data_IF_204768536490
#
_entry.id   IF_204768536490
#
_cell.length_a   1.000
_cell.length_b   1.000
_cell.length_c   1.000
_cell.angle_alpha   90.00
_cell.angle_beta   90.00
_cell.angle_gamma   90.00
#
_symmetry.space_group_name_H-M   'P 1'
#
loop_
_entity.id
_entity.type
_entity.pdbx_description
1 polymer ?
#
# COMPACT_ATOMS: atom_id res chain seq x y z
N UNK A 1 14.54 27.35 28.14
CA UNK A 1 14.28 26.90 28.96
C UNK A 1 13.54 27.26 30.16
N UNK A 2 11.87 26.81 29.92
CA UNK A 2 11.79 25.73 31.31
C UNK A 2 11.64 24.24 29.95
N UNK A 3 12.37 23.73 29.75
CA UNK A 3 11.82 21.85 30.18
C UNK A 3 11.87 21.95 31.26
N UNK A 4 11.03 21.29 32.14
CA UNK A 4 10.54 21.65 33.82
C UNK A 4 9.75 22.61 33.99
N UNK A 5 8.37 22.80 33.92
CA UNK A 5 7.50 22.85 35.00
C UNK A 5 6.42 22.30 34.92
N UNK A 6 6.08 20.97 36.02
CA UNK A 6 4.99 20.75 36.13
C UNK A 6 4.63 19.19 35.97
N UNK A 7 5.51 17.99 36.75
CA UNK A 7 4.86 16.71 36.83
C UNK A 7 4.27 15.73 35.72
N UNK A 8 4.52 16.14 34.30
CA UNK A 8 4.12 15.01 33.45
C UNK A 8 5.13 14.00 32.71
N UNK A 9 5.15 12.84 32.40
CA UNK A 9 5.82 11.95 32.54
C UNK A 9 6.53 12.32 31.28
N UNK A 10 8.09 12.11 31.00
CA UNK A 10 8.79 11.79 30.36
C UNK A 10 8.89 10.51 29.38
N UNK A 11 7.64 9.84 29.89
CA UNK A 11 8.02 8.51 28.83
C UNK A 11 6.68 8.88 27.38
N UNK A 12 5.91 9.93 27.55
CA UNK A 12 4.88 10.63 26.39
C UNK A 12 5.97 11.27 25.17
N UNK A 13 6.36 12.04 25.83
CA UNK A 13 7.20 13.06 24.53
C UNK A 13 8.44 12.02 23.48
N UNK A 14 8.70 11.20 24.22
CA UNK A 14 10.11 10.30 23.33
C UNK A 14 8.89 9.51 22.63
N UNK A 15 7.81 8.96 23.29
CA UNK A 15 7.03 7.84 22.32
C UNK A 15 5.83 8.90 21.30
N UNK A 16 5.64 10.36 21.46
CA UNK A 16 5.04 10.53 20.28
C UNK A 16 6.16 11.01 19.64
N UNK A 17 6.95 11.43 19.53
CA UNK A 17 8.17 11.74 18.75
C UNK A 17 8.52 10.07 17.87
N UNK A 18 8.66 8.98 18.95
CA UNK A 18 9.17 7.82 17.61
C UNK A 18 7.77 7.42 16.92
N UNK A 19 6.60 7.64 17.50
CA UNK A 19 5.28 7.30 16.90
C UNK A 19 5.11 8.24 15.82
N UNK A 20 5.51 9.78 15.63
CA UNK A 20 5.53 10.40 14.28
C UNK A 20 6.32 10.10 13.24
N UNK A 21 7.35 9.83 13.93
CA UNK A 21 8.61 9.46 12.97
C UNK A 21 8.39 7.45 12.23
N UNK A 22 7.62 6.64 13.18
CA UNK A 22 7.06 5.82 12.29
C UNK A 22 6.30 5.92 11.91
N UNK A 23 4.87 6.73 11.95
CA UNK A 23 4.17 6.87 11.20
C UNK A 23 4.36 7.81 10.14
N UNK A 24 5.11 8.94 9.84
CA UNK A 24 5.40 9.31 8.53
C UNK A 24 6.39 8.45 7.88
N UNK A 25 7.16 7.69 8.14
CA UNK A 25 7.94 6.76 7.45
C UNK A 25 7.49 5.23 6.56
N UNK A 26 6.30 4.97 7.76
CA UNK A 26 5.40 3.97 7.41
C UNK A 26 4.35 4.32 6.11
N UNK A 27 3.73 5.74 6.23
CA UNK A 27 3.05 6.28 5.45
C UNK A 27 3.81 6.42 4.19
N UNK A 28 4.83 6.96 3.91
CA UNK A 28 5.47 7.22 2.76
C UNK A 28 6.25 5.80 1.99
N UNK A 29 6.57 5.38 3.03
CA UNK A 29 6.57 3.69 2.02
C UNK A 29 5.33 3.32 2.12
N UNK A 30 4.31 2.76 2.51
CA UNK A 30 3.25 2.19 2.19
C UNK A 30 2.63 3.20 1.22
N UNK A 31 3.13 4.29 0.95
CA UNK A 31 1.99 4.91 -0.64
C UNK A 31 2.91 4.37 -1.78
N UNK A 32 4.48 4.40 -1.52
CA UNK A 32 4.86 4.21 -2.80
C UNK A 32 5.12 2.87 -3.08
N UNK A 33 5.47 1.82 -1.80
CA UNK A 33 4.92 0.16 -2.36
C UNK A 33 3.67 -0.63 -2.69
N UNK A 34 2.68 0.26 -1.99
CA UNK A 34 1.35 -0.30 -1.91
C UNK A 34 0.62 0.06 -2.90
N UNK A 35 1.07 1.43 -3.35
CA UNK A 35 0.18 1.81 -4.73
C UNK A 35 0.91 1.93 -6.10
N UNK A 36 1.90 2.78 -6.03
CA UNK A 36 3.07 3.33 -7.20
C UNK A 36 3.74 1.65 -7.36
N UNK A 37 3.82 0.64 -6.55
CA UNK A 37 4.59 -0.29 -7.23
C UNK A 37 3.42 -1.39 -8.18
N UNK A 38 2.54 -1.96 -6.92
CA UNK A 38 1.44 -2.42 -8.43
C UNK A 38 0.85 -1.89 -9.72
N UNK A 39 1.04 -0.86 -9.72
CA UNK A 39 0.81 0.38 -10.68
C UNK A 39 1.57 0.16 -11.71
N UNK A 40 3.00 0.22 -11.60
CA UNK A 40 4.05 0.11 -12.12
C UNK A 40 4.29 -1.41 -12.62
N UNK A 41 4.22 -2.12 -12.14
CA UNK A 41 4.05 -3.54 -12.62
C UNK A 41 2.99 -4.01 -13.52
N UNK A 42 1.95 -3.31 -13.03
CA UNK A 42 0.46 -3.72 -13.88
C UNK A 42 0.64 -2.88 -15.48
N UNK A 43 1.27 -1.59 -15.58
CA UNK A 43 1.81 -1.09 -16.76
C UNK A 43 2.86 -1.69 -17.26
N UNK A 44 3.94 -2.14 -16.41
CA UNK A 44 4.65 -2.97 -17.15
C UNK A 44 4.10 -4.57 -17.80
N UNK A 45 3.57 -5.27 -17.62
CA UNK A 45 3.19 -6.46 -17.72
C UNK A 45 2.20 -5.70 -18.69
N UNK A 46 1.11 -5.06 -18.60
CA UNK A 46 0.29 -4.95 -19.95
C UNK A 46 1.16 -4.35 -21.50
N UNK A 47 1.58 -3.38 -21.15
CA UNK A 47 2.56 -2.32 -22.51
C UNK A 47 3.33 -3.20 -23.30
N UNK A 48 4.24 -4.26 -21.99
CA UNK A 48 5.14 -5.23 -22.60
C UNK A 48 5.35 -6.55 -22.23
N UNK A 49 4.07 -7.36 -22.40
CA UNK A 49 3.82 -8.71 -22.03
C UNK A 49 4.61 -9.64 -22.42
N UNK A 50 5.40 -9.30 -23.47
CA UNK A 50 6.90 -10.38 -23.83
C UNK A 50 8.27 -9.46 -22.90
N UNK A 51 8.50 -8.66 -23.10
CA UNK A 51 9.72 -7.74 -22.31
C UNK A 51 9.27 -7.42 -21.05
N UNK A 52 8.07 -7.91 -20.02
CA UNK A 52 7.92 -7.65 -18.66
C UNK A 52 8.87 -8.70 -17.84
N UNK A 53 8.91 -10.15 -18.47
CA UNK A 53 9.73 -10.79 -17.93
C UNK A 53 11.30 -10.72 -17.56
N UNK A 54 11.89 -9.91 -18.54
CA UNK A 54 13.17 -9.56 -18.68
C UNK A 54 13.05 -8.12 -17.31
N UNK A 55 12.17 -7.52 -17.43
CA UNK A 55 12.16 -6.21 -16.76
C UNK A 55 11.45 -6.30 -15.00
N UNK A 56 11.00 -7.35 -15.02
CA UNK A 56 11.08 -7.98 -13.88
C UNK A 56 11.87 -8.74 -13.56
N UNK A 57 12.85 -8.74 -13.82
CA UNK A 57 13.89 -9.69 -12.61
C UNK A 57 14.10 -9.36 -11.29
N UNK A 58 14.49 -10.05 -10.25
CA UNK A 58 14.84 -9.92 -9.05
C UNK A 58 15.88 -8.87 -8.32
N UNK A 59 16.42 -8.42 -9.43
CA UNK A 59 17.58 -7.28 -9.56
C UNK A 59 16.88 -6.11 -9.52
N UNK A 60 16.14 -6.21 -10.94
CA UNK A 60 15.28 -4.75 -10.80
C UNK A 60 14.31 -4.22 -10.16
N UNK A 61 13.75 -5.25 -9.72
CA UNK A 61 12.51 -5.89 -8.04
C UNK A 61 13.21 -4.97 -7.16
N UNK A 62 14.42 -5.48 -6.97
CA UNK A 62 15.11 -5.05 -6.01
C UNK A 62 15.58 -3.56 -5.93
N UNK A 63 16.03 -2.94 -6.81
CA UNK A 63 16.31 -2.00 -7.19
C UNK A 63 15.02 -0.83 -7.14
N UNK A 64 13.98 -1.28 -7.69
CA UNK A 64 12.67 -0.79 -7.20
C UNK A 64 12.32 -0.24 -5.83
N UNK A 65 12.18 -1.24 -5.28
CA UNK A 65 12.40 -1.57 -3.65
C UNK A 65 12.94 -0.64 -3.23
N UNK A 66 14.37 -0.59 -3.68
CA UNK A 66 14.85 0.64 -3.03
C UNK A 66 15.31 1.79 -2.62
N UNK A 67 14.72 1.64 -4.46
CA UNK A 67 14.58 3.09 -4.39
C UNK A 67 13.68 4.04 -3.76
N UNK A 68 12.56 3.32 -3.22
CA UNK A 68 11.10 3.50 -2.89
C UNK A 68 11.66 3.67 -1.16
N UNK A 69 12.24 2.86 -0.56
CA UNK A 69 12.86 3.43 0.61
C UNK A 69 13.80 4.37 0.54
N UNK A 70 14.80 4.54 -0.16
CA UNK A 70 15.49 5.52 -0.19
C UNK A 70 14.38 6.96 0.07
N UNK A 71 13.82 6.77 -1.14
CA UNK A 71 12.86 8.08 -1.47
C UNK A 71 11.50 8.43 0.12
N UNK A 72 11.64 7.15 1.07
CA UNK A 72 10.88 7.22 1.82
C UNK A 72 11.56 7.94 3.27
N UNK A 73 12.97 7.08 3.11
CA UNK A 73 14.25 7.66 4.28
C UNK A 73 14.11 9.38 3.92
N UNK A 74 14.30 9.91 2.60
CA UNK A 74 14.54 11.41 1.74
C UNK A 74 13.50 12.37 2.78
N UNK A 75 12.43 11.69 2.73
CA UNK A 75 10.67 12.34 2.82
C UNK A 75 11.03 12.32 4.50
N UNK A 76 11.68 11.73 5.06
CA UNK A 76 12.07 11.63 6.79
C UNK A 76 12.77 12.96 6.75
N UNK A 77 13.83 13.35 6.24
CA UNK A 77 15.09 14.14 6.57
C UNK A 77 14.46 15.73 7.20
N UNK A 78 13.00 16.21 6.60
CA UNK A 78 12.77 17.47 7.25
C UNK A 78 12.03 16.96 8.92
N UNK A 79 11.96 15.87 9.69
CA UNK A 79 11.72 15.46 10.39
C UNK A 79 12.82 15.87 11.52
N UNK A 80 14.03 15.39 11.16
CA UNK A 80 14.95 15.96 11.95
C UNK A 80 14.98 16.87 12.79
N UNK A 81 14.55 18.32 12.18
CA UNK A 81 14.64 19.22 12.69
C UNK A 81 13.63 19.38 14.04
N UNK A 82 13.76 18.51 14.52
CA UNK A 82 12.31 18.42 16.10
C UNK A 82 11.62 19.77 16.50
N UNK A 83 12.49 20.64 16.55
CA UNK A 83 12.43 21.87 17.49
C UNK A 83 11.30 22.74 16.25
N UNK A 84 11.33 22.25 15.18
CA UNK A 84 10.68 23.58 14.24
C UNK A 84 9.90 23.09 13.25
N UNK A 85 10.16 20.71 13.08
CA UNK A 85 9.20 20.47 12.27
C UNK A 85 8.68 19.55 12.71
N UNK A 86 7.51 19.83 13.55
CA UNK A 86 7.13 18.11 13.67
C UNK A 86 5.40 18.60 13.57
N UNK A 87 4.74 17.36 13.68
CA UNK A 87 3.35 16.60 14.00
C UNK A 87 3.15 16.40 14.97
N UNK A 88 2.04 16.92 15.94
CA UNK A 88 1.42 16.26 16.98
C UNK A 88 0.02 16.11 16.98
N UNK A 89 -0.03 15.32 17.83
CA UNK A 89 -1.74 14.98 18.17
C UNK A 89 -2.27 15.67 19.36
N UNK A 90 -3.46 16.92 19.45
CA UNK A 90 -3.50 17.42 20.65
C UNK A 90 -4.35 17.00 21.08
N UNK A 91 -4.46 16.13 22.45
CA UNK A 91 -5.69 15.48 22.50
C UNK A 91 -6.67 16.37 23.27
N UNK A 92 -6.82 17.76 23.59
CA UNK A 92 -7.99 18.62 24.06
C UNK A 92 -9.07 18.84 22.62
N UNK A 93 -8.30 18.77 21.42
CA UNK A 93 -9.16 18.91 20.02
C UNK A 93 -9.32 17.98 19.48
N UNK A 94 -8.58 16.78 19.67
CA UNK A 94 -8.22 15.48 18.83
C UNK A 94 -7.96 16.21 17.53
N UNK A 95 -7.04 17.03 17.09
CA UNK A 95 -6.52 17.01 16.11
C UNK A 95 -5.35 17.23 16.10
N UNK A 96 -4.57 17.28 14.45
CA UNK A 96 -2.81 16.50 14.49
C UNK A 96 -2.71 18.15 14.11
N UNK A 97 -1.61 18.89 14.27
CA UNK A 97 -1.26 20.28 14.13
C UNK A 97 -0.03 19.61 13.65
N UNK A 98 0.36 20.59 12.46
CA UNK A 98 1.12 20.63 11.79
C UNK A 98 2.27 22.16 12.73
N UNK A 99 3.32 22.30 12.56
CA UNK A 99 3.66 23.60 13.40
C UNK A 99 3.55 24.79 12.62
N UNK A 100 3.73 25.64 13.07
CA UNK A 100 2.86 26.97 12.83
C UNK A 100 3.76 27.68 12.03
N UNK A 101 4.83 27.29 11.80
CA UNK A 101 6.03 27.96 10.64
C UNK A 101 6.28 27.51 9.89
N UNK A 102 7.25 28.03 8.72
CA UNK A 102 7.59 27.86 7.52
C UNK A 102 7.85 25.80 7.18
N UNK A 103 8.28 25.38 8.38
CA UNK A 103 8.44 24.28 8.08
C UNK A 103 7.16 23.35 7.72
N UNK A 104 6.24 23.24 8.76
CA UNK A 104 5.14 22.89 9.31
C UNK A 104 4.20 23.21 7.92
N UNK A 105 3.97 23.96 7.02
CA UNK A 105 3.71 24.12 6.11
C UNK A 105 3.86 23.61 5.00
N UNK A 106 5.22 23.29 4.35
CA UNK A 106 6.24 22.52 3.88
C UNK A 106 5.75 21.13 4.12
N UNK A 107 5.81 20.51 5.27
CA UNK A 107 5.12 19.44 5.79
C UNK A 107 3.80 18.95 5.14
N UNK A 108 2.94 19.68 5.93
CA UNK A 108 1.50 19.79 5.42
C UNK A 108 0.82 19.88 3.94
N UNK A 109 1.24 21.08 3.51
CA UNK A 109 1.01 21.78 2.38
C UNK A 109 2.12 20.75 1.06
N UNK A 110 2.81 21.11 1.60
CA UNK A 110 3.52 20.26 -0.17
C UNK A 110 4.01 18.67 0.27
N UNK A 111 4.32 18.29 1.59
CA UNK A 111 4.95 17.28 1.65
C UNK A 111 3.23 15.99 1.71
N UNK A 112 2.40 16.60 2.55
CA UNK A 112 1.34 15.69 2.75
C UNK A 112 0.08 15.89 1.44
N UNK A 113 -0.06 16.64 1.41
CA UNK A 113 -0.90 17.06 0.26
C UNK A 113 -0.84 17.35 -0.82
N UNK A 114 0.47 18.09 -1.37
CA UNK A 114 1.35 18.30 -3.04
C UNK A 114 1.85 17.06 -3.29
N UNK A 115 2.18 16.04 -2.71
CA UNK A 115 2.58 14.72 -3.30
C UNK A 115 1.68 13.44 -3.09
N UNK A 116 0.94 13.95 -2.28
CA UNK A 116 -0.83 13.37 -2.28
C UNK A 116 -1.36 13.08 -3.61
N UNK A 117 -1.13 14.73 -4.21
CA UNK A 117 -1.98 15.10 -5.19
C UNK A 117 -1.42 15.02 -6.70
N UNK A 118 0.03 14.80 -6.56
CA UNK A 118 0.92 14.72 -7.66
C UNK A 118 0.78 13.19 -8.15
N UNK A 119 0.89 12.04 -6.94
CA UNK A 119 0.57 10.60 -7.44
C UNK A 119 -0.81 10.33 -7.31
N UNK A 120 -1.53 11.01 -7.09
CA UNK A 120 -2.96 10.96 -7.65
C UNK A 120 -2.94 11.20 -9.27
N UNK A 121 -3.11 12.46 -9.55
CA UNK A 121 -2.39 12.79 -11.20
C UNK A 121 -1.75 11.73 -11.94
N UNK A 122 -0.59 11.18 -11.46
CA UNK A 122 -0.24 10.18 -11.96
C UNK A 122 -0.75 8.92 -12.49
N UNK A 123 -1.08 8.29 -11.50
CA UNK A 123 -2.33 6.97 -11.15
C UNK A 123 -3.25 7.36 -12.28
N UNK A 124 -3.50 8.36 -11.93
CA UNK A 124 -4.19 8.26 -13.47
C UNK A 124 -4.45 8.37 -14.49
N UNK A 125 -3.42 9.27 -14.70
CA UNK A 125 -2.81 9.33 -16.07
C UNK A 125 -2.25 7.72 -16.62
N UNK A 126 -1.84 6.76 -16.19
CA UNK A 126 -1.40 6.15 -16.06
C UNK A 126 -2.57 4.61 -15.87
N UNK A 127 -3.08 4.83 -15.21
CA UNK A 127 -4.79 3.94 -15.46
C UNK A 127 -5.50 3.75 -16.63
N UNK A 128 -5.51 5.41 -17.15
CA UNK A 128 -6.39 5.60 -18.77
C UNK A 128 -5.27 5.29 -19.62
N UNK A 129 -3.86 5.59 -19.07
CA UNK A 129 -2.86 4.86 -20.70
C UNK A 129 -2.86 3.31 -20.44
N UNK A 130 -3.02 2.90 -19.38
CA UNK A 130 -3.22 0.83 -19.30
C UNK A 130 -4.71 0.61 -20.11
N UNK A 131 -5.65 1.33 -19.95
CA UNK A 131 -6.63 1.34 -20.20
C UNK A 131 -7.16 1.04 -21.79
N UNK A 132 -6.20 2.18 -22.41
CA UNK A 132 -6.10 2.70 -23.41
C UNK A 132 -5.63 1.43 -24.46
N UNK A 133 -4.19 1.06 -23.80
CA UNK A 133 -3.15 0.05 -24.53
C UNK A 133 -4.23 -1.41 -24.63
N UNK A 134 -4.58 -1.80 -23.37
CA UNK A 134 -5.35 -3.19 -23.26
C UNK A 134 -6.59 -2.88 -24.47
N UNK A 135 -7.13 -1.92 -24.51
CA UNK A 135 -8.59 -2.12 -25.48
C UNK A 135 -7.60 -2.24 -26.39
N UNK A 136 -6.73 -1.29 -27.20
CA UNK A 136 -5.91 -1.40 -28.48
C UNK A 136 -5.36 -3.05 -28.47
N UNK A 137 -4.73 -3.57 -27.47
CA UNK A 137 -4.38 -5.13 -27.64
C UNK A 137 -5.72 -5.94 -27.94
N UNK A 138 -6.57 -6.35 -27.03
CA UNK A 138 -7.95 -6.83 -27.48
C UNK A 138 -8.27 -6.86 -28.58
N UNK A 139 -8.25 -4.99 -29.74
CA UNK A 139 -8.85 -5.16 -30.90
C UNK A 139 -7.83 -6.15 -31.63
N UNK A 140 -6.74 -5.74 -31.67
CA UNK A 140 -5.34 -6.13 -32.52
C UNK A 140 -5.08 -7.77 -32.36
N UNK A 141 -5.19 -7.78 -31.37
CA UNK A 141 -5.47 -9.51 -31.40
C UNK A 141 -6.29 -10.44 -30.52
N UNK A 142 -7.41 -10.29 -30.62
CA UNK A 142 -8.37 -10.82 -30.95
C UNK A 142 -8.48 -11.27 -28.81
N UNK A 143 -8.02 -11.34 -28.21
CA UNK A 143 -7.78 -12.13 -27.07
C UNK A 143 -8.03 -11.03 -26.46
N UNK A 144 -8.93 -11.72 -25.37
CA UNK A 144 -9.46 -10.84 -23.90
C UNK A 144 -8.22 -10.89 -22.80
N UNK A 145 -8.38 -10.20 -22.06
CA UNK A 145 -7.74 -9.47 -21.13
C UNK A 145 -7.56 -11.14 -19.85
N UNK A 146 -6.91 -11.33 -19.08
CA UNK A 146 -6.69 -12.27 -18.05
C UNK A 146 -7.63 -11.69 -17.23
N UNK A 147 -8.91 -12.66 -16.41
CA UNK A 147 -9.53 -12.53 -14.99
C UNK A 147 -8.23 -12.18 -14.16
N UNK A 148 -7.15 -12.40 -14.05
CA UNK A 148 -6.29 -12.43 -12.92
C UNK A 148 -5.43 -10.71 -12.99
N UNK A 149 -5.72 -9.97 -14.31
CA UNK A 149 -5.00 -8.64 -14.36
C UNK A 149 -6.35 -7.62 -14.10
N UNK A 150 -7.47 -8.10 -14.75
CA UNK A 150 -8.53 -7.55 -13.87
C UNK A 150 -9.01 -7.47 -12.84
N UNK A 151 -8.73 -8.11 -12.48
CA UNK A 151 -8.60 -8.44 -10.58
C UNK A 151 -7.68 -7.48 -9.78
N UNK A 152 -6.42 -7.39 -10.40
CA UNK A 152 -5.50 -6.46 -9.80
C UNK A 152 -5.93 -5.10 -10.36
N UNK A 153 -6.56 -4.71 -11.34
CA UNK A 153 -7.36 -3.40 -11.55
C UNK A 153 -7.70 -2.83 -10.65
N UNK A 154 -8.61 -3.83 -10.43
CA UNK A 154 -9.65 -3.82 -9.64
C UNK A 154 -9.37 -3.23 -8.30
N UNK A 155 -8.06 -3.98 -7.91
CA UNK A 155 -7.61 -3.61 -6.78
C UNK A 155 -7.52 -2.33 -6.37
N UNK A 156 -6.26 -2.30 -7.35
CA UNK A 156 -5.74 -0.71 -7.46
C UNK A 156 -7.00 0.46 -7.66
N UNK A 157 -8.29 0.19 -8.36
CA UNK A 157 -8.79 0.94 -8.22
C UNK A 157 -9.63 1.42 -6.65
N UNK A 158 -9.88 -0.01 -5.94
CA UNK A 158 -10.44 -0.04 -5.10
C UNK A 158 -9.63 0.86 -3.84
N UNK A 159 -8.47 0.29 -3.67
CA UNK A 159 -7.33 1.17 -2.94
C UNK A 159 -6.87 2.64 -2.81
N UNK A 160 -7.15 3.04 -4.13
CA UNK A 160 -7.05 4.14 -4.95
C UNK A 160 -8.63 5.35 -4.64
N UNK A 161 -9.89 4.43 -4.29
CA UNK A 161 -10.90 5.28 -4.08
C UNK A 161 -10.73 5.66 -2.69
N UNK A 162 -10.01 4.47 -1.50
CA UNK A 162 -10.23 4.66 -0.20
C UNK A 162 -9.23 5.91 0.19
N UNK A 163 -8.29 6.32 -0.69
CA UNK A 163 -7.35 7.28 -0.73
C UNK A 163 -7.67 8.50 -0.72
N UNK A 164 -8.32 8.67 -2.03
CA UNK A 164 -9.20 10.15 -2.13
C UNK A 164 -10.08 10.01 -1.19
N UNK A 165 -10.79 9.09 -0.34
CA UNK A 165 -11.80 9.40 0.40
C UNK A 165 -10.76 10.05 1.97
N UNK A 166 -10.09 9.56 2.05
CA UNK A 166 -9.31 9.65 3.51
C UNK A 166 -8.57 11.55 2.84
N UNK A 167 -8.09 11.90 1.92
CA UNK A 167 -7.41 12.77 1.73
C UNK A 167 -8.61 13.76 1.95
N UNK A 168 -9.95 13.39 1.31
CA UNK A 168 -11.20 14.30 1.18
C UNK A 168 -11.69 14.53 2.38
N UNK A 169 -11.54 13.90 3.36
CA UNK A 169 -12.01 13.41 4.76
C UNK A 169 -10.87 14.68 5.75
N UNK A 170 -9.78 14.44 5.55
CA UNK A 170 -8.55 15.06 6.14
C UNK A 170 -8.49 16.35 5.85
N UNK A 171 -8.24 17.14 4.71
CA UNK A 171 -8.55 18.44 4.06
C UNK A 171 -9.56 19.51 3.73
N UNK A 172 -11.14 18.93 3.25
CA UNK A 172 -11.97 19.44 2.67
C UNK A 172 -12.86 19.31 4.09
N UNK A 173 -13.19 18.07 4.35
CA UNK A 173 -14.46 17.74 5.26
C UNK A 173 -14.10 18.21 6.92
N UNK A 174 -12.74 17.94 7.06
CA UNK A 174 -12.27 18.26 8.69
C UNK A 174 -12.14 19.75 8.74
N UNK A 175 -12.48 20.67 7.40
CA UNK A 175 -12.10 21.97 7.51
C UNK A 175 -13.39 22.60 7.64
N UNK A 176 -14.31 21.94 7.28
CA UNK A 176 -15.97 22.60 8.00
C UNK A 176 -16.20 22.91 9.42
N UNK A 177 -15.78 21.35 9.74
CA UNK A 177 -16.04 21.82 11.42
C UNK A 177 -15.10 21.77 12.42
N UNK A 178 -13.54 22.83 11.81
CA UNK A 178 -12.77 23.12 12.75
C UNK A 178 -13.51 24.54 13.10
N UNK A 179 -14.20 25.01 12.17
CA UNK A 179 -15.01 26.50 13.21
C UNK A 179 -14.96 26.73 14.50
N UNK A 180 -15.65 25.89 14.98
CA UNK A 180 -16.14 25.66 16.67
C UNK A 180 -15.58 24.37 17.16
N UNK A 181 -14.50 23.90 17.67
CA UNK A 181 -13.54 22.57 17.80
C UNK A 181 -14.41 22.60 18.80
N UNK A 182 -14.48 22.83 19.77
CA UNK A 182 -15.61 22.40 20.79
C UNK A 182 -16.55 21.90 20.98
N UNK A 183 -17.56 22.21 20.45
CA UNK A 183 -18.68 21.71 19.76
C UNK A 183 -18.81 20.24 18.63
N UNK A 184 -17.64 20.25 17.74
CA UNK A 184 -17.34 19.35 16.63
C UNK A 184 -16.23 18.39 16.79
N UNK A 185 -15.67 18.42 17.96
CA UNK A 185 -14.41 17.28 17.97
C UNK A 185 -14.28 16.03 17.77
N UNK A 186 -15.93 15.42 18.00
CA UNK A 186 -15.85 14.13 17.53
C UNK A 186 -15.70 13.48 16.29
N UNK A 187 -16.75 14.72 15.46
CA UNK A 187 -16.52 15.14 14.19
C UNK A 187 -15.14 15.18 13.34
N UNK A 188 -14.70 16.01 13.89
CA UNK A 188 -13.42 16.51 13.34
C UNK A 188 -12.31 15.16 13.66
N UNK A 189 -12.35 14.29 15.00
CA UNK A 189 -11.88 12.79 15.19
C UNK A 189 -12.12 12.08 13.78
N UNK A 190 -13.38 11.45 13.99
CA UNK A 190 -14.03 10.93 12.74
C UNK A 190 -13.42 11.22 11.33
N UNK A 191 -13.48 12.52 11.34
CA UNK A 191 -12.76 12.54 9.38
C UNK A 191 -11.45 13.00 9.21
N UNK A 192 -10.63 12.93 10.57
CA UNK A 192 -9.12 13.03 10.40
C UNK A 192 -8.00 11.98 11.22
N UNK A 193 -8.66 11.09 12.34
CA UNK A 193 -7.79 10.27 12.87
C UNK A 193 -8.46 8.82 12.62
N UNK A 194 -9.54 8.78 12.57
CA UNK A 194 -9.82 7.53 12.60
C UNK A 194 -10.46 7.21 10.91
N UNK A 195 -10.72 8.12 10.07
CA UNK A 195 -10.64 7.60 8.83
C UNK A 195 -9.32 7.33 7.89
N UNK A 196 -8.45 8.18 8.84
CA UNK A 196 -7.11 7.68 8.69
C UNK A 196 -6.28 6.31 8.47
N UNK A 197 -6.91 6.01 10.13
CA UNK A 197 -6.18 4.88 10.52
C UNK A 197 -6.70 3.71 9.70
N UNK A 198 -8.22 3.78 9.57
CA UNK A 198 -9.61 3.19 9.22
C UNK A 198 -8.77 2.55 7.31
N UNK A 199 -8.39 3.87 6.70
CA UNK A 199 -8.06 3.74 5.09
C UNK A 199 -6.90 2.42 5.44
N UNK A 200 -5.72 2.90 6.23
CA UNK A 200 -4.79 1.97 6.16
C UNK A 200 -5.58 0.36 6.66
N UNK A 201 -6.63 0.13 7.33
CA UNK A 201 -6.80 -0.85 7.46
C UNK A 201 -7.73 -1.63 6.35
N UNK A 202 -8.64 -0.99 5.89
CA UNK A 202 -9.24 -1.21 4.37
C UNK A 202 -8.11 -1.80 3.74
N UNK A 203 -6.73 -1.27 2.96
CA UNK A 203 -5.95 -1.09 2.53
C UNK A 203 -5.34 -2.66 2.78
N UNK A 204 -4.93 -3.34 3.82
CA UNK A 204 -4.39 -4.54 4.32
C UNK A 204 -5.78 -5.19 3.80
N UNK A 205 -7.39 -4.92 4.30
CA UNK A 205 -7.96 -6.09 3.87
C UNK A 205 -8.33 -6.26 2.59
N UNK A 206 -8.37 -5.50 1.84
CA UNK A 206 -8.49 -5.00 0.44
C UNK A 206 -7.30 -6.35 -0.53
N UNK A 207 -6.23 -6.04 -0.30
CA UNK A 207 -4.89 -7.32 -0.69
C UNK A 207 -5.21 -8.35 -0.11
N UNK A 208 -5.63 -8.78 0.89
CA UNK A 208 -5.62 -10.37 1.23
C UNK A 208 -6.90 -11.38 0.27
N UNK A 209 -7.98 -10.63 -0.09
CA UNK A 209 -8.63 -11.60 -1.37
C UNK A 209 -8.41 -11.56 -2.32
N UNK A 210 -8.05 -10.57 -2.87
CA UNK A 210 -7.22 -9.90 -3.82
C UNK A 210 -6.15 -11.78 -4.42
N UNK A 211 -5.09 -11.89 -3.25
CA UNK A 211 -3.87 -12.44 -2.88
C UNK A 211 -4.19 -14.23 -2.65
N UNK A 212 -5.14 -14.54 -2.14
CA UNK A 212 -5.50 -15.51 -0.83
C UNK A 212 -6.11 -16.69 -2.52
N UNK A 213 -7.05 -15.85 -3.73
CA UNK A 213 -7.27 -17.24 -4.26
C UNK A 213 -6.14 -17.79 -5.11
N UNK A 214 -5.12 -17.37 -5.43
CA UNK A 214 -3.69 -16.87 -6.19
C UNK A 214 -2.78 -18.15 -5.38
N UNK A 215 -2.72 -18.01 -3.76
CA UNK A 215 -1.76 -18.60 -2.78
C UNK A 215 -2.60 -20.05 -2.59
N UNK A 216 -3.93 -19.82 -2.90
CA UNK A 216 -4.53 -21.00 -2.76
C UNK A 216 -4.28 -22.15 -3.50
N UNK A 217 -4.40 -21.41 -4.64
CA UNK A 217 -4.66 -22.11 -6.07
C UNK A 217 -3.34 -22.55 -6.22
N UNK A 218 -1.96 -22.24 -6.07
CA UNK A 218 -0.45 -22.36 -6.04
C UNK A 218 -0.30 -23.39 -4.86
N UNK A 219 -1.14 -23.25 -3.47
CA UNK A 219 -0.70 -24.25 -3.11
C UNK A 219 -1.36 -25.43 -3.27
N UNK A 220 -2.50 -25.71 -3.96
CA UNK A 220 -3.11 -26.66 -4.47
C UNK A 220 -2.65 -27.53 -5.08
N UNK A 221 -1.92 -26.70 -6.35
CA UNK A 221 -0.98 -27.10 -7.26
C UNK A 221 0.52 -27.78 -6.95
N UNK A 222 1.01 -27.28 -5.79
CA UNK A 222 1.78 -27.35 -5.65
C UNK A 222 1.79 -29.12 -5.00
N UNK A 223 0.98 -29.48 -4.08
CA UNK A 223 0.42 -30.52 -3.35
C UNK A 223 0.13 -31.43 -4.14
N UNK A 224 -0.60 -31.45 -5.39
CA UNK A 224 -0.90 -32.11 -6.34
C UNK A 224 0.26 -32.58 -7.34
N UNK A 225 1.16 -31.37 -7.73
CA UNK A 225 2.50 -31.98 -8.23
C UNK A 225 3.41 -33.25 -7.25
N UNK A 226 3.69 -32.55 -5.90
CA UNK A 226 4.27 -33.53 -4.70
C UNK A 226 3.39 -34.71 -4.46
N UNK A 227 2.03 -35.18 -4.75
CA UNK A 227 1.25 -36.06 -5.04
C UNK A 227 1.71 -36.95 -6.09
N UNK A 228 2.10 -36.42 -7.35
CA UNK A 228 1.93 -37.01 -8.73
C UNK A 228 3.61 -37.76 -8.37
N UNK A 229 4.33 -36.96 -7.69
CA UNK A 229 5.77 -37.45 -8.33
C UNK A 229 6.01 -38.52 -6.68
N UNK A 230 5.63 -38.53 -5.85
CA UNK A 230 5.27 -39.07 -4.74
C UNK A 230 4.44 -40.80 -4.82
N UNK A 231 3.95 -40.84 -5.95
CA UNK A 231 2.85 -41.95 -6.88
C UNK A 231 3.78 -42.38 -7.65
N UNK A 232 4.52 -41.50 -8.45
CA UNK A 232 5.34 -42.06 -9.60
C UNK A 232 6.89 -42.92 -8.69
N UNK A 233 7.28 -42.18 -7.62
CA UNK A 233 8.45 -42.80 -7.11
C UNK A 233 7.81 -44.31 -6.17
N UNK A 234 6.66 -44.39 -5.78
CA UNK A 234 5.85 -45.37 -5.05
C UNK A 234 6.15 -46.61 -6.33
N UNK A 235 5.66 -46.50 -7.64
CA UNK A 235 4.80 -47.00 -8.78
C UNK A 235 6.61 -47.49 -9.10
N UNK A 236 7.75 -47.11 -8.72
CA UNK A 236 9.26 -47.50 -9.30
C UNK A 236 9.57 -48.93 -8.04
N UNK A 237 9.39 -48.22 -6.73
CA UNK A 237 9.77 -49.37 -5.74
C UNK A 237 8.68 -50.07 -5.40
N UNK A 238 7.01 -50.41 -5.62
CA UNK A 238 6.97 -51.60 -5.52
C UNK A 238 6.86 -52.46 -6.71
N UNK A 239 7.37 -53.82 -6.99
CA UNK A 239 7.58 -54.47 -7.93
C UNK A 239 5.92 -55.18 -8.30
N UNK A 240 5.55 -54.98 -9.77
CA UNK A 240 4.10 -55.48 -9.76
C UNK A 240 4.49 -57.52 -9.38
N UNK A 241 3.68 -57.36 -8.10
CA UNK A 241 4.23 -59.00 -7.19
C UNK A 241 2.48 -59.05 -6.94
N UNK A 242 1.51 -59.23 -7.73
CA UNK A 242 0.14 -59.60 -7.22
C UNK A 242 -0.77 -60.12 -8.69
N UNK A 243 -0.32 -60.78 -10.09
CA UNK A 243 -0.83 -60.98 -10.78
C UNK A 243 -0.56 -62.50 -11.29
N UNK A 244 -0.67 -63.40 -10.95
CA UNK A 244 -0.22 -64.63 -11.15
C UNK A 244 -0.66 -65.71 -10.04
N UNK A 245 -2.01 -65.99 -9.41
CA UNK A 245 -2.44 -67.43 -9.16
C UNK A 245 -3.55 -67.39 -8.86
N UNK A 246 -4.50 -68.44 -9.89
CA UNK A 246 -5.71 -69.57 -9.34
C UNK A 246 -6.14 -69.40 -10.81
N UNK A 247 -5.26 -70.74 -11.66
CA UNK A 247 -5.95 -71.72 -11.90
C UNK A 247 -5.30 -72.99 -12.31
N UNK A 248 -5.11 -73.55 -11.34
CA UNK A 248 -5.34 -75.05 -11.50
C UNK A 248 -6.53 -76.05 -10.06
#
# INVERSE_FOLDING_TARGET
>A
MYILIGGGKMSQSFQQLCFSHCSANVIVLSFFLLYCTPMVILLVVICWPIESRNFLKQRNTTLMISAVWFLGLLHFLPYFKVDECYVIFTSENYLWSFSPNYCGFVLGKVLDFGTGVTVFALIILFDVYTIYRVRTLMVVTGKRVRKSDLKFFAQSCLQFAAFVVKLTCFYFISGFFTGDIVLYHWEVFFTTTFAWEFTHCIDGLILIPFHYGDLRARRNGISSSVMKQTRMELSRVMPVSAAKSSNY
#
